data_IF_881906076155
#
_entry.id   IF_881906076155
#
_cell.length_a   1.000
_cell.length_b   1.000
_cell.length_c   1.000
_cell.angle_alpha   90.00
_cell.angle_beta   90.00
_cell.angle_gamma   90.00
#
_symmetry.space_group_name_H-M   'P 1'
#
loop_
_entity.id
_entity.type
_entity.pdbx_description
1 polymer ?
#
# COMPACT_ATOMS: atom_id res chain seq x y z
N UNK A 1 2.90 -9.61 -33.90
CA UNK A 1 3.93 -8.97 -33.31
C UNK A 1 4.58 -9.69 -32.21
N UNK A 2 3.68 -10.12 -31.69
CA UNK A 2 3.99 -10.37 -29.81
C UNK A 2 3.21 -11.50 -29.77
N UNK A 3 3.45 -12.50 -29.88
CA UNK A 3 2.73 -14.07 -29.57
C UNK A 3 2.62 -14.43 -28.61
N UNK A 4 3.57 -13.82 -27.38
CA UNK A 4 3.13 -13.94 -25.94
C UNK A 4 1.40 -13.64 -25.54
N UNK A 5 1.15 -12.04 -25.74
CA UNK A 5 -0.23 -11.74 -25.66
C UNK A 5 -1.15 -12.86 -26.27
N UNK A 6 -0.61 -13.34 -27.25
CA UNK A 6 -2.30 -14.36 -27.99
C UNK A 6 -1.91 -15.79 -27.09
N UNK A 7 -0.83 -15.57 -26.62
CA UNK A 7 -1.26 -17.04 -25.77
C UNK A 7 -1.74 -16.74 -24.33
N UNK A 8 -1.51 -15.12 -23.52
CA UNK A 8 -1.97 -14.88 -22.65
C UNK A 8 -3.71 -14.78 -22.84
N UNK A 9 -4.13 -14.75 -23.72
CA UNK A 9 -5.77 -14.10 -24.02
C UNK A 9 -6.09 -15.51 -24.55
N UNK A 10 -5.81 -16.54 -24.95
CA UNK A 10 -5.94 -17.73 -25.54
C UNK A 10 -6.84 -18.67 -24.33
N UNK A 11 -8.13 -18.59 -24.16
CA UNK A 11 -8.47 -19.57 -23.08
C UNK A 11 -8.35 -21.11 -23.02
N UNK A 12 -8.71 -21.79 -22.19
CA UNK A 12 -8.39 -23.02 -21.95
C UNK A 12 -8.98 -24.32 -23.32
N UNK A 13 -10.29 -23.90 -23.98
CA UNK A 13 -10.68 -24.51 -25.18
C UNK A 13 -10.14 -23.97 -26.32
N UNK A 14 -8.76 -22.92 -26.57
CA UNK A 14 -8.31 -22.37 -27.68
C UNK A 14 -8.82 -21.40 -28.26
N UNK A 15 -9.42 -20.54 -27.59
CA UNK A 15 -10.40 -19.60 -27.98
C UNK A 15 -9.68 -18.30 -27.79
N UNK A 16 -9.97 -17.48 -28.43
CA UNK A 16 -9.91 -15.74 -27.70
C UNK A 16 -11.36 -15.42 -27.76
N UNK A 17 -11.41 -14.49 -26.37
CA UNK A 17 -12.88 -14.20 -26.11
C UNK A 17 -12.76 -12.38 -25.73
N UNK A 18 -11.63 -12.14 -25.70
CA UNK A 18 -11.61 -10.44 -25.66
C UNK A 18 -10.20 -10.03 -26.37
N UNK A 19 -10.12 -8.84 -26.58
CA UNK A 19 -8.95 -8.34 -26.55
C UNK A 19 -7.97 -7.69 -25.39
N UNK A 20 -6.39 -7.79 -25.77
CA UNK A 20 -5.84 -7.80 -24.17
C UNK A 20 -5.83 -6.32 -23.83
N UNK A 21 -6.15 -5.50 -22.70
CA UNK A 21 -5.38 -4.52 -22.38
C UNK A 21 -4.22 -4.50 -22.27
N UNK A 22 -3.35 -3.61 -23.16
CA UNK A 22 -1.76 -3.73 -22.95
C UNK A 22 -1.31 -2.22 -22.58
N UNK A 23 -1.13 -1.81 -21.79
CA UNK A 23 0.03 -0.56 -21.50
C UNK A 23 1.41 -0.56 -21.59
N UNK A 24 1.80 0.17 -22.23
CA UNK A 24 3.14 0.18 -22.53
C UNK A 24 4.07 1.24 -22.70
N UNK A 25 4.68 2.32 -21.79
CA UNK A 25 4.90 3.06 -21.85
C UNK A 25 6.51 3.21 -22.54
N UNK A 26 6.86 1.96 -23.00
CA UNK A 26 8.19 2.14 -24.12
C UNK A 26 9.16 0.80 -23.43
N UNK A 27 10.49 0.11 -24.16
CA UNK A 27 11.18 -0.38 -23.61
C UNK A 27 11.85 0.46 -22.03
N UNK A 28 11.48 -1.14 -21.19
CA UNK A 28 12.48 -0.92 -20.72
C UNK A 28 11.74 -0.08 -19.05
N UNK A 29 10.24 0.29 -19.43
CA UNK A 29 9.77 1.21 -18.58
C UNK A 29 8.24 0.41 -18.24
N UNK A 30 7.85 0.40 -16.82
CA UNK A 30 6.73 -0.02 -16.44
C UNK A 30 5.64 0.86 -16.89
N UNK A 31 4.38 -0.46 -17.03
CA UNK A 31 3.19 0.50 -16.86
C UNK A 31 2.65 1.48 -15.42
N UNK A 32 1.78 2.06 -15.92
CA UNK A 32 1.58 3.25 -14.87
C UNK A 32 0.25 2.00 -13.89
N UNK A 33 -0.31 1.29 -14.60
CA UNK A 33 -0.95 0.22 -13.71
C UNK A 33 0.23 -0.36 -12.61
N UNK A 34 0.80 -0.83 -13.53
CA UNK A 34 1.97 -1.81 -12.51
C UNK A 34 2.44 -0.63 -11.32
N UNK A 35 1.94 -0.04 -11.10
CA UNK A 35 2.18 1.14 -9.94
C UNK A 35 1.16 1.53 -8.98
N UNK A 36 0.01 0.72 -8.96
CA UNK A 36 -0.89 0.61 -8.53
C UNK A 36 -0.58 0.58 -7.02
N UNK A 37 -1.56 0.58 -6.05
CA UNK A 37 -1.38 0.33 -4.52
C UNK A 37 0.22 0.26 -3.66
N UNK A 38 0.68 1.62 -4.43
CA UNK A 38 1.73 2.38 -3.54
C UNK A 38 1.53 3.14 -2.09
N UNK A 39 2.00 2.79 -1.20
CA UNK A 39 2.02 3.75 0.05
C UNK A 39 2.59 4.48 -0.43
N UNK A 40 2.30 6.07 -0.29
CA UNK A 40 3.08 7.19 0.24
C UNK A 40 3.30 7.89 1.42
N UNK A 41 4.48 8.75 1.35
CA UNK A 41 5.12 8.84 2.66
C UNK A 41 5.32 10.39 2.81
N UNK A 42 4.86 11.12 3.36
CA UNK A 42 5.17 13.06 3.62
C UNK A 42 6.60 13.39 3.47
N UNK A 43 7.31 13.48 2.19
CA UNK A 43 8.73 13.55 2.28
C UNK A 43 8.76 14.95 3.49
N UNK A 44 7.86 16.04 2.95
CA UNK A 44 8.53 17.18 3.59
C UNK A 44 8.22 17.18 5.09
N UNK A 45 7.49 16.24 5.85
CA UNK A 45 8.03 15.79 7.22
C UNK A 45 8.78 15.41 7.68
N UNK A 46 9.23 14.45 6.92
CA UNK A 46 10.71 13.38 7.42
C UNK A 46 11.94 14.52 6.92
N UNK A 47 11.82 15.51 6.09
CA UNK A 47 13.42 16.09 6.26
C UNK A 47 13.21 17.22 7.11
N UNK A 48 11.98 17.75 7.35
CA UNK A 48 11.93 18.85 8.66
C UNK A 48 12.13 18.24 10.17
N UNK A 49 11.94 16.62 10.49
CA UNK A 49 12.19 15.91 11.35
C UNK A 49 13.51 15.14 11.83
N UNK A 50 14.30 15.01 10.27
CA UNK A 50 15.89 14.91 10.09
C UNK A 50 15.45 13.25 9.92
N UNK A 51 14.36 12.62 9.31
CA UNK A 51 14.26 11.26 8.88
C UNK A 51 14.79 10.92 7.81
N UNK A 52 14.71 9.62 7.40
CA UNK A 52 15.23 9.13 6.40
C UNK A 52 14.24 8.40 5.50
N UNK A 53 13.69 8.47 4.22
CA UNK A 53 12.41 7.69 4.19
C UNK A 53 12.76 6.33 4.49
N UNK A 54 11.51 5.57 5.06
CA UNK A 54 12.09 4.32 5.69
C UNK A 54 11.98 3.38 4.54
N UNK A 55 12.60 1.98 4.77
CA UNK A 55 13.05 0.97 3.60
C UNK A 55 12.37 -0.13 4.77
N UNK A 56 11.93 -0.21 6.04
CA UNK A 56 11.41 -1.24 6.33
C UNK A 56 10.16 -1.09 6.98
N UNK A 57 9.74 -2.17 8.02
CA UNK A 57 7.88 -2.20 8.72
C UNK A 57 8.55 -1.36 9.71
N UNK A 58 9.73 -1.30 10.67
CA UNK A 58 9.72 -0.86 11.60
C UNK A 58 10.44 0.42 11.29
N UNK A 59 11.04 0.82 10.29
CA UNK A 59 11.54 1.79 10.17
C UNK A 59 10.32 3.36 9.72
N UNK A 60 9.09 2.87 9.04
CA UNK A 60 7.59 2.99 8.89
C UNK A 60 7.16 3.00 10.36
N UNK A 61 7.10 2.41 10.89
CA UNK A 61 6.82 2.61 12.52
C UNK A 61 7.23 3.85 13.26
N UNK A 62 8.29 3.92 13.26
CA UNK A 62 9.11 4.89 13.48
C UNK A 62 8.82 6.03 13.37
N UNK A 63 8.74 6.43 11.73
CA UNK A 63 8.58 7.43 11.38
C UNK A 63 7.14 7.81 11.74
N UNK A 64 5.74 7.07 11.80
CA UNK A 64 4.41 7.64 12.39
C UNK A 64 4.68 7.75 13.59
N UNK A 65 5.14 7.19 14.25
CA UNK A 65 5.36 7.53 15.90
C UNK A 65 5.75 9.05 15.77
N UNK A 66 6.88 9.07 15.17
CA UNK A 66 7.76 10.56 15.18
C UNK A 66 6.29 11.65 14.55
N UNK A 67 5.90 11.23 13.54
CA UNK A 67 4.55 12.39 13.15
C UNK A 67 3.45 12.77 14.18
N UNK A 68 3.52 11.63 15.43
CA UNK A 68 2.23 11.81 16.45
C UNK A 68 3.24 12.19 17.39
N UNK A 69 4.25 12.31 17.80
CA UNK A 69 4.78 12.85 19.14
C UNK A 69 5.37 14.69 18.68
N UNK A 70 5.70 14.53 17.23
CA UNK A 70 6.06 16.09 16.81
C UNK A 70 4.61 16.89 16.00
N UNK A 71 3.29 16.36 16.75
CA UNK A 71 2.42 16.79 15.66
C UNK A 71 2.40 18.65 16.04
N UNK A 72 2.49 19.16 17.10
CA UNK A 72 2.37 20.38 17.62
C UNK A 72 3.60 20.82 16.48
N UNK A 73 4.62 20.77 16.13
CA UNK A 73 5.90 21.17 15.50
C UNK A 73 5.42 21.25 13.77
N UNK A 74 4.83 20.08 13.50
CA UNK A 74 4.56 19.83 12.15
C UNK A 74 3.13 20.39 11.74
N UNK A 75 2.21 20.98 12.30
CA UNK A 75 1.45 21.93 12.33
C UNK A 75 1.45 23.12 12.71
N UNK A 76 2.39 23.81 13.39
CA UNK A 76 2.77 25.22 13.13
C UNK A 76 3.98 25.41 11.68
N UNK A 77 4.56 24.56 11.65
CA UNK A 77 5.75 24.77 10.56
C UNK A 77 4.79 24.56 9.02
N UNK A 78 3.98 23.31 8.43
CA UNK A 78 3.16 23.79 7.61
C UNK A 78 1.72 24.19 7.51
N UNK A 79 1.42 24.70 8.58
CA UNK A 79 0.46 25.55 8.50
C UNK A 79 -0.94 24.60 8.35
N UNK A 80 -1.17 23.13 8.87
CA UNK A 80 -2.15 22.17 9.20
C UNK A 80 -3.40 22.56 10.25
N UNK A 81 -4.25 22.77 9.57
CA UNK A 81 -5.41 22.94 10.20
C UNK A 81 -6.34 21.81 10.59
N UNK A 82 -6.56 21.38 11.74
CA UNK A 82 -6.82 20.29 12.28
C UNK A 82 -5.58 19.34 12.91
N UNK A 83 -6.15 18.20 13.17
CA UNK A 83 -4.82 17.22 13.57
C UNK A 83 -3.92 16.45 12.77
N UNK A 84 -3.06 16.56 13.21
CA UNK A 84 -1.82 15.15 12.24
C UNK A 84 -2.11 13.98 12.30
N UNK A 85 -2.31 13.40 10.70
CA UNK A 85 -3.09 11.98 11.11
C UNK A 85 -1.29 11.66 10.21
N UNK A 86 -0.92 10.83 11.32
CA UNK A 86 0.40 10.02 10.31
C UNK A 86 0.24 8.91 9.43
N UNK A 87 -1.22 8.12 9.69
CA UNK A 87 -1.11 7.33 8.65
C UNK A 87 -3.09 7.60 8.11
N UNK A 88 -3.10 7.71 7.17
CA UNK A 88 -4.74 7.61 6.70
C UNK A 88 -4.49 5.98 5.29
N UNK A 89 -6.14 5.57 5.31
CA UNK A 89 -6.21 4.96 4.36
C UNK A 89 -7.67 4.51 3.92
N UNK A 90 -8.18 3.65 3.53
CA UNK A 90 -9.16 3.56 3.05
C UNK A 90 -9.74 1.54 2.71
N UNK A 91 -10.12 1.48 3.48
CA UNK A 91 -10.41 -0.47 3.74
C UNK A 91 -11.10 -0.65 2.34
N UNK A 92 -11.27 -1.82 1.90
CA UNK A 92 -11.74 -2.50 0.93
C UNK A 92 -11.67 -1.68 -0.42
N UNK A 93 -10.54 -0.47 -0.71
CA UNK A 93 -10.75 0.51 -1.85
C UNK A 93 -9.80 0.37 -2.89
N UNK A 94 -9.07 -0.97 -3.34
CA UNK A 94 -7.56 -1.16 -4.22
C UNK A 94 -6.73 -0.56 -3.62
N UNK A 95 -6.26 0.53 -4.61
CA UNK A 95 -5.03 1.12 -4.25
C UNK A 95 -5.00 2.25 -2.96
N UNK A 96 -5.70 1.96 -2.37
CA UNK A 96 -5.50 2.53 -1.18
C UNK A 96 -5.88 1.68 0.18
N UNK A 97 -6.45 0.44 -0.08
CA UNK A 97 -6.26 -0.65 1.01
C UNK A 97 -4.80 -0.81 1.42
N UNK A 98 -4.90 -1.03 3.13
CA UNK A 98 -3.85 -1.37 3.47
C UNK A 98 -2.75 -2.64 3.84
N UNK A 99 -3.71 -3.53 2.56
CA UNK A 99 -3.29 -4.74 2.37
C UNK A 99 -1.76 -4.87 1.88
N UNK A 100 -1.64 -3.90 0.76
CA UNK A 100 -0.35 -3.10 0.47
C UNK A 100 1.05 -3.75 1.20
N UNK A 101 0.15 -3.60 2.82
CA UNK A 101 1.71 -2.71 3.45
C UNK A 101 1.85 -4.12 4.15
N UNK A 102 0.83 -4.87 4.49
CA UNK A 102 1.41 -6.57 5.21
C UNK A 102 1.58 -7.42 4.42
N UNK A 103 2.15 -6.78 2.89
CA UNK A 103 2.78 -8.08 2.17
C UNK A 103 4.23 -7.86 2.52
N UNK A 104 4.64 -6.80 3.18
CA UNK A 104 6.10 -6.31 3.83
C UNK A 104 6.53 -7.72 5.28
N UNK A 105 5.43 -8.84 5.63
CA UNK A 105 5.40 -10.23 6.17
C UNK A 105 5.88 -11.00 5.63
N UNK A 106 5.89 -12.28 6.14
CA UNK A 106 6.02 -13.53 5.67
C UNK A 106 6.95 -13.73 4.24
N UNK A 107 7.84 -13.10 4.16
CA UNK A 107 8.81 -12.85 3.61
C UNK A 107 8.89 -12.43 2.11
N UNK A 108 7.56 -11.18 1.93
CA UNK A 108 7.27 -10.79 1.20
C UNK A 108 5.80 -11.00 0.34
N UNK A 109 5.33 -12.25 1.42
CA UNK A 109 4.16 -12.72 0.77
C UNK A 109 2.88 -12.92 1.80
N UNK A 110 3.11 -11.70 2.84
CA UNK A 110 2.14 -11.37 3.58
C UNK A 110 0.44 -11.33 3.18
N UNK A 111 0.54 -11.07 2.05
CA UNK A 111 -0.89 -10.86 1.46
C UNK A 111 -0.68 -9.91 0.02
N UNK A 112 -1.74 -10.32 -1.08
CA UNK A 112 -1.39 -9.47 -2.20
C UNK A 112 -2.96 -9.11 -2.99
N UNK A 113 -3.92 -8.84 -1.89
CA UNK A 113 -5.02 -8.17 -1.90
C UNK A 113 -6.01 -8.82 -2.71
N UNK A 114 -5.55 -10.03 -3.53
CA UNK A 114 -6.33 -11.34 -4.31
C UNK A 114 -6.28 -12.61 -2.97
N UNK A 115 -5.31 -12.27 -2.23
CA UNK A 115 -4.96 -13.64 -1.28
C UNK A 115 -4.18 -14.78 -1.83
N UNK A 116 -3.78 -14.36 -2.62
CA UNK A 116 -2.66 -15.58 -3.36
C UNK A 116 -1.80 -14.93 -3.70
N UNK A 117 -0.39 -15.73 -3.35
CA UNK A 117 0.88 -15.17 -4.51
C UNK A 117 1.33 -16.47 -4.76
N UNK A 118 2.03 -16.61 -5.75
CA UNK A 118 3.18 -17.55 -6.41
C UNK A 118 4.84 -18.02 -5.81
N UNK A 119 5.13 -18.39 -4.62
CA UNK A 119 6.18 -18.41 -3.81
C UNK A 119 7.17 -18.84 -5.23
N UNK A 120 8.92 -18.47 -4.94
CA UNK A 120 9.76 -18.30 -5.92
C UNK A 120 10.09 -20.29 -6.39
N UNK A 121 9.57 -20.87 -5.53
CA UNK A 121 9.34 -22.34 -6.13
C UNK A 121 8.06 -22.63 -6.91
N UNK A 122 7.43 -21.95 -6.80
CA UNK A 122 6.51 -21.79 -8.34
C UNK A 122 5.21 -22.30 -7.32
N UNK A 123 4.95 -22.49 -6.03
CA UNK A 123 4.09 -23.19 -5.31
C UNK A 123 2.97 -22.07 -5.20
N UNK A 124 1.60 -22.18 -5.03
CA UNK A 124 0.36 -21.66 -5.56
C UNK A 124 0.17 -21.37 -3.35
N UNK A 125 0.21 -20.57 -3.04
CA UNK A 125 -0.22 -20.29 -1.57
C UNK A 125 -1.61 -18.96 -1.55
N UNK A 126 -2.45 -19.85 -0.44
CA UNK A 126 -3.50 -18.65 -0.11
C UNK A 126 -2.88 -17.91 1.15
N UNK A 127 -2.54 -16.62 0.87
CA UNK A 127 -1.99 -15.66 1.99
C UNK A 127 -2.49 -15.29 3.47
N UNK A 128 -3.90 -15.64 3.48
CA UNK A 128 -4.69 -15.20 4.52
C UNK A 128 -4.13 -16.21 5.86
N UNK A 129 -3.77 -17.81 5.26
CA UNK A 129 -3.88 -18.64 6.41
C UNK A 129 -2.65 -18.68 6.38
N UNK A 130 -1.49 -17.68 5.96
CA UNK A 130 -0.67 -17.73 6.59
C UNK A 130 0.19 -17.07 7.89
N UNK A 131 1.55 -17.61 8.48
CA UNK A 131 2.07 -17.07 9.42
C UNK A 131 2.31 -15.27 9.19
N UNK A 132 2.58 -14.60 7.91
CA UNK A 132 3.22 -13.85 7.92
C UNK A 132 1.58 -12.88 7.48
N UNK A 133 0.55 -13.32 7.38
CA UNK A 133 -0.48 -12.24 6.87
C UNK A 133 -1.05 -11.85 8.54
N UNK A 134 -0.93 -13.21 9.16
CA UNK A 134 -1.24 -12.88 10.85
C UNK A 134 -0.36 -11.95 11.74
N UNK A 135 0.96 -11.68 11.58
CA UNK A 135 1.64 -11.19 11.72
C UNK A 135 1.79 -9.31 10.97
N UNK A 136 1.15 -9.79 10.17
CA UNK A 136 1.02 -8.05 9.43
C UNK A 136 -0.29 -7.05 10.04
N UNK A 137 -1.28 -8.47 10.35
CA UNK A 137 -2.70 -7.65 10.98
C UNK A 137 -2.47 -7.77 12.20
N UNK A 138 -1.91 -7.75 13.02
CA UNK A 138 -1.00 -8.13 14.21
C UNK A 138 -0.18 -6.71 13.90
N UNK A 139 0.57 -6.27 13.58
CA UNK A 139 1.44 -4.82 12.94
C UNK A 139 0.29 -3.63 12.71
N UNK A 140 -0.66 -4.22 11.97
CA UNK A 140 -1.35 -3.00 11.68
C UNK A 140 -2.32 -2.51 12.62
N UNK A 141 -2.80 -3.56 14.08
CA UNK A 141 -3.64 -3.59 14.99
C UNK A 141 -2.79 -2.68 15.92
N UNK A 142 -1.45 -2.40 15.83
CA UNK A 142 -1.00 -2.34 16.75
C UNK A 142 -0.45 -0.80 16.68
N UNK A 143 -0.27 -0.48 15.06
CA UNK A 143 -0.64 1.04 14.75
C UNK A 143 -1.82 1.65 15.27
N UNK A 144 -3.16 1.22 15.30
CA UNK A 144 -4.58 1.56 15.61
C UNK A 144 -3.94 1.95 17.30
N UNK A 145 -3.69 1.01 18.33
CA UNK A 145 -3.36 1.16 19.51
C UNK A 145 -2.74 2.34 20.00
N UNK A 146 -1.82 2.82 19.31
CA UNK A 146 -0.29 3.57 19.17
C UNK A 146 -1.12 4.82 18.74
N UNK A 147 -2.35 5.06 18.72
CA UNK A 147 -3.12 6.19 18.16
C UNK A 147 -2.41 6.73 16.12
N UNK A 148 -1.50 5.95 15.99
CA UNK A 148 -0.97 5.91 14.41
C UNK A 148 -2.08 5.74 13.54
N UNK A 149 -2.88 5.92 13.13
CA UNK A 149 -4.23 5.32 12.01
C UNK A 149 -5.06 6.46 12.14
N UNK A 150 -5.29 6.94 11.22
CA UNK A 150 -7.03 8.18 11.43
C UNK A 150 -8.21 7.06 11.63
N UNK A 151 -8.73 7.24 12.84
CA UNK A 151 -9.56 6.80 13.30
C UNK A 151 -11.00 6.25 12.48
N UNK A 152 -10.99 7.48 11.36
CA UNK A 152 -11.55 6.93 10.23
C UNK A 152 -12.01 6.46 9.08
N UNK A 153 -10.68 5.39 9.33
CA UNK A 153 -9.67 4.96 7.91
C UNK A 153 -10.66 3.91 8.07
N UNK A 154 -11.39 3.23 8.25
CA UNK A 154 -12.07 2.22 8.55
C UNK A 154 -13.32 2.59 7.78
N UNK A 155 -14.10 3.67 8.05
CA UNK A 155 -14.95 3.92 7.69
C UNK A 155 -15.73 5.56 6.12
N UNK A 156 -14.32 5.81 6.21
CA UNK A 156 -14.30 7.18 5.27
C UNK A 156 -14.71 6.63 3.74
N UNK A 157 -15.13 7.81 3.34
CA UNK A 157 -15.72 7.48 1.92
C UNK A 157 -14.45 8.36 0.68
N UNK A 158 -13.78 8.41 -0.65
CA UNK A 158 -13.06 8.99 -1.15
C UNK A 158 -13.05 10.37 -0.83
N UNK A 159 -14.31 11.10 -0.75
CA UNK A 159 -14.09 12.27 -0.57
C UNK A 159 -13.65 12.78 0.61
N UNK A 160 -13.84 12.41 1.73
CA UNK A 160 -13.26 12.31 3.21
C UNK A 160 -11.35 12.34 2.90
N UNK A 161 -11.63 11.38 2.54
CA UNK A 161 -9.76 10.72 2.52
C UNK A 161 -9.14 11.99 1.59
N UNK A 162 -9.42 12.04 0.32
CA UNK A 162 -8.67 13.07 -0.36
C UNK A 162 -8.87 14.44 0.20
N UNK A 163 -9.57 14.95 0.92
CA UNK A 163 -9.74 16.12 1.76
C UNK A 163 -9.02 16.75 2.65
N UNK A 164 -8.61 15.15 3.46
CA UNK A 164 -7.66 15.14 4.44
C UNK A 164 -6.00 15.40 3.50
N UNK A 165 -5.80 14.93 2.59
CA UNK A 165 -4.51 15.17 1.81
C UNK A 165 -3.77 16.33 1.00
N UNK A 166 -5.23 17.19 1.06
CA UNK A 166 -5.02 18.28 0.78
C UNK A 166 -4.22 20.00 1.51
N UNK A 167 -4.35 19.35 2.59
CA UNK A 167 -4.11 20.63 4.38
C UNK A 167 -2.71 20.06 4.33
#
# INVERSE_FOLDING_TARGET
KYPEYTTMCTAPDGHIYSFPWIEQLGEGKEAIQAIGDIPYINKKWLDFLGLEVPTTVDGLEQALIAFRDHAEELQEAFGIEGSVIPMSFIINNGDQDPAILINGFGEGYGDTGDHFAVTDDGEVIYTTVQEGYKEGIQWLHSLVEQDLVDPEAFTQEWSTYVAKGKN
#
